data_IF_496780983900
#
_entry.id   IF_496780983900
#
_cell.length_a   1.000
_cell.length_b   1.000
_cell.length_c   1.000
_cell.angle_alpha   90.00
_cell.angle_beta   90.00
_cell.angle_gamma   90.00
#
_symmetry.space_group_name_H-M   'P 1'
#
loop_
_entity.id
_entity.type
_entity.pdbx_description
1 polymer ?
#
# COMPACT_ATOMS: atom_id res chain seq x y z
N UNK A 1 3.96 -1.25 -25.97
CA UNK A 1 3.36 -0.69 -25.53
C UNK A 1 3.12 -1.63 -24.10
N UNK A 2 3.92 -1.61 -22.58
CA UNK A 2 3.22 -2.52 -21.79
C UNK A 2 2.14 -1.69 -21.20
N UNK A 3 0.76 -2.57 -21.06
CA UNK A 3 0.07 -1.97 -20.90
C UNK A 3 0.25 -2.36 -19.30
N UNK A 4 -0.78 -2.14 -18.43
CA UNK A 4 -0.76 -2.17 -16.75
C UNK A 4 -1.04 -3.88 -16.73
N UNK A 5 0.02 -4.44 -16.09
CA UNK A 5 -0.12 -6.22 -16.10
C UNK A 5 -1.58 -6.91 -15.11
N UNK A 6 -2.21 -6.13 -14.75
CA UNK A 6 -3.65 -6.12 -13.93
C UNK A 6 -4.58 -5.45 -14.20
N UNK A 7 -5.61 -5.53 -14.75
CA UNK A 7 -6.72 -5.10 -15.04
C UNK A 7 -7.20 -4.54 -13.54
N UNK A 8 -7.82 -3.00 -13.52
CA UNK A 8 -8.46 -1.83 -12.31
C UNK A 8 -8.79 -0.65 -13.28
N UNK A 9 -10.27 -0.47 -12.74
CA UNK A 9 -11.26 0.52 -13.19
C UNK A 9 -10.37 1.85 -12.10
N UNK A 10 -9.30 3.23 -13.28
CA UNK A 10 -9.24 4.19 -12.72
C UNK A 10 -10.05 4.96 -12.21
N UNK A 11 -9.61 5.43 -11.23
CA UNK A 11 -10.40 6.27 -10.36
C UNK A 11 -11.33 7.63 -11.28
N UNK A 12 -11.02 7.76 -12.07
CA UNK A 12 -11.40 9.01 -13.21
C UNK A 12 -12.11 8.61 -14.24
N UNK A 13 -12.37 6.93 -14.44
CA UNK A 13 -13.26 6.16 -14.96
C UNK A 13 -14.38 5.96 -14.65
N UNK A 14 -14.49 5.68 -13.07
CA UNK A 14 -15.79 5.01 -12.06
C UNK A 14 -16.57 5.79 -12.45
N UNK A 15 -17.80 4.94 -12.68
CA UNK A 15 -19.07 5.61 -12.45
C UNK A 15 -20.14 4.98 -12.00
N UNK A 16 -21.39 5.56 -11.75
CA UNK A 16 -22.68 4.85 -11.15
C UNK A 16 -21.69 4.12 -9.45
N UNK A 17 -22.51 3.11 -9.26
CA UNK A 17 -21.85 2.40 -7.75
C UNK A 17 -20.85 2.26 -7.72
N UNK A 18 -19.88 2.03 -8.82
CA UNK A 18 -18.19 1.88 -8.53
C UNK A 18 -17.35 3.51 -8.41
N UNK A 19 -18.02 4.44 -8.21
CA UNK A 19 -17.66 6.13 -7.96
C UNK A 19 -17.96 6.20 -6.78
N UNK A 20 -19.38 5.90 -6.22
CA UNK A 20 -19.67 6.07 -4.71
C UNK A 20 -19.23 4.75 -4.05
N UNK A 21 -18.13 3.96 -4.40
CA UNK A 21 -18.08 2.78 -3.34
C UNK A 21 -16.40 3.66 -3.63
N UNK A 22 -15.91 4.09 -4.64
CA UNK A 22 -14.64 4.70 -4.23
C UNK A 22 -14.43 5.52 -3.80
N UNK A 23 -15.65 6.90 -3.39
CA UNK A 23 -15.91 8.13 -2.51
C UNK A 23 -16.22 7.40 -0.95
N UNK A 24 -16.98 6.31 -1.10
CA UNK A 24 -16.99 5.92 0.33
C UNK A 24 -15.81 5.44 1.01
N UNK A 25 -14.84 4.19 0.09
CA UNK A 25 -13.30 3.76 0.72
C UNK A 25 -12.36 5.27 1.05
N UNK A 26 -12.00 6.39 0.42
CA UNK A 26 -11.45 7.15 0.52
C UNK A 26 -12.27 8.01 1.98
N UNK A 27 -13.14 7.98 2.37
CA UNK A 27 -13.66 8.24 3.19
C UNK A 27 -13.71 7.57 4.49
N UNK A 28 -13.60 6.50 4.32
CA UNK A 28 -13.55 5.76 5.24
C UNK A 28 -12.10 5.78 5.95
N UNK A 29 -11.02 5.42 4.71
CA UNK A 29 -9.81 5.13 5.19
C UNK A 29 -9.25 6.76 5.80
N UNK A 30 -9.84 7.72 4.93
CA UNK A 30 -9.01 8.76 5.09
C UNK A 30 -7.60 9.14 4.43
N UNK A 31 -8.06 8.63 3.30
CA UNK A 31 -7.14 8.76 2.36
C UNK A 31 -7.56 9.58 0.77
N UNK A 32 -6.36 9.97 -0.10
CA UNK A 32 -7.16 10.61 -1.23
C UNK A 32 -6.86 10.05 -2.37
N UNK A 33 -6.71 9.11 -2.11
CA UNK A 33 -6.46 8.43 -3.16
C UNK A 33 -6.73 6.51 -3.18
N UNK A 34 -7.65 5.74 -3.73
CA UNK A 34 -8.10 4.55 -4.31
C UNK A 34 -6.85 3.14 -4.32
N UNK A 35 -6.45 2.56 -3.21
CA UNK A 35 -5.35 1.69 -3.71
C UNK A 35 -6.19 0.77 -4.71
N UNK A 36 -4.74 0.01 -5.44
CA UNK A 36 -5.26 -0.71 -6.53
C UNK A 36 -5.77 -1.92 -6.18
N UNK A 37 -5.40 -2.66 -4.99
CA UNK A 37 -6.66 -3.81 -5.00
C UNK A 37 -8.24 -3.44 -4.88
N UNK A 38 -8.64 -2.42 -4.34
CA UNK A 38 -9.99 -1.89 -4.46
C UNK A 38 -10.38 -1.06 -5.91
N UNK A 39 -9.24 -1.26 -6.88
CA UNK A 39 -9.90 -0.93 -8.62
C UNK A 39 -9.42 -1.85 -9.06
N UNK A 40 -9.09 -2.70 -8.31
CA UNK A 40 -8.85 -4.25 -9.33
C UNK A 40 -9.70 -5.28 -9.12
N UNK A 41 -11.03 -5.25 -7.57
CA UNK A 41 -11.79 -5.82 -7.15
C UNK A 41 -12.87 -5.16 -7.94
N UNK A 42 -12.86 -3.69 -8.48
CA UNK A 42 -13.98 -3.31 -9.08
C UNK A 42 -14.07 -3.98 -10.45
N UNK A 43 -13.13 -4.83 -11.07
CA UNK A 43 -13.18 -5.24 -12.54
C UNK A 43 -13.92 -6.77 -12.07
N UNK A 44 -13.96 -7.28 -11.03
CA UNK A 44 -14.82 -8.09 -10.76
C UNK A 44 -16.06 -8.05 -10.13
N UNK A 45 -16.80 -8.99 -11.11
CA UNK A 45 -18.46 -8.75 -10.69
C UNK A 45 -19.06 -9.32 -9.68
N UNK A 46 -19.58 -7.92 -8.65
CA UNK A 46 -19.49 -8.09 -7.64
C UNK A 46 -18.53 -8.32 -6.36
N UNK A 47 -17.25 -8.19 -6.87
CA UNK A 47 -16.14 -8.12 -5.88
C UNK A 47 -15.35 -6.91 -5.41
N UNK A 48 -15.58 -5.60 -5.65
CA UNK A 48 -15.73 -4.22 -4.91
C UNK A 48 -16.95 -4.44 -3.52
N UNK A 49 -17.94 -4.61 -4.01
CA UNK A 49 -19.02 -4.43 -3.33
C UNK A 49 -19.27 -5.45 -1.70
N UNK A 50 -18.82 -6.09 -2.79
CA UNK A 50 -18.93 -7.61 -1.75
C UNK A 50 -17.91 -7.81 -0.53
N UNK A 51 -16.37 -7.54 -0.87
CA UNK A 51 -15.59 -6.95 -0.26
C UNK A 51 -15.47 -5.86 0.75
N UNK A 52 -16.19 -4.74 0.37
CA UNK A 52 -16.16 -3.91 0.95
C UNK A 52 -17.36 -3.93 2.22
N UNK A 53 -18.79 -4.04 2.08
CA UNK A 53 -19.44 -4.86 3.27
C UNK A 53 -18.62 -5.88 3.98
N UNK A 54 -17.94 -6.81 3.32
CA UNK A 54 -17.07 -7.42 4.99
C UNK A 54 -16.06 -7.26 5.76
N UNK A 55 -15.25 -5.65 5.07
CA UNK A 55 -14.23 -4.98 6.21
C UNK A 55 -14.75 -3.81 6.60
N UNK A 56 -15.69 -3.15 5.76
CA UNK A 56 -15.84 -2.04 6.43
C UNK A 56 -16.45 -1.53 7.72
N UNK A 57 -16.91 -2.33 8.80
CA UNK A 57 -17.48 -2.80 9.71
C UNK A 57 -16.21 -2.31 10.53
N UNK A 58 -14.66 -2.96 10.33
CA UNK A 58 -13.81 -3.33 10.81
C UNK A 58 -12.98 -1.42 11.03
N UNK A 59 -13.52 -1.11 9.67
CA UNK A 59 -12.82 0.35 9.55
C UNK A 59 -13.21 0.78 10.51
N UNK A 60 -14.61 1.29 10.35
CA UNK A 60 -15.46 2.39 11.07
C UNK A 60 -15.38 1.84 11.81
N UNK A 61 -15.26 1.42 13.02
CA UNK A 61 -15.07 0.99 14.60
C UNK A 61 -13.47 1.40 15.03
N UNK A 62 -12.26 1.75 14.34
CA UNK A 62 -11.13 2.08 14.30
C UNK A 62 -10.33 0.72 15.07
N UNK A 63 -10.84 -0.62 14.38
CA UNK A 63 -10.30 -1.90 14.87
C UNK A 63 -9.16 -2.03 13.88
N UNK A 64 -9.25 -1.86 12.32
CA UNK A 64 -8.21 -1.97 11.60
C UNK A 64 -7.18 -0.72 11.72
N UNK A 65 -7.61 0.70 12.12
CA UNK A 65 -6.94 1.71 12.34
C UNK A 65 -5.75 1.42 13.61
N UNK A 66 -6.25 0.70 14.60
CA UNK A 66 -5.30 0.41 15.74
C UNK A 66 -4.58 -0.58 15.83
N UNK A 67 -4.97 -1.77 14.97
CA UNK A 67 -4.14 -2.94 14.56
C UNK A 67 -3.10 -2.46 13.53
N UNK A 68 -3.70 -1.43 12.28
CA UNK A 68 -2.27 -1.18 11.68
C UNK A 68 -1.41 -0.17 12.23
N UNK A 69 -2.17 0.61 13.04
CA UNK A 69 -0.80 0.95 14.30
C UNK A 69 -0.13 0.27 14.99
N UNK A 70 -0.34 -0.67 15.19
CA UNK A 70 0.23 -1.61 16.11
C UNK A 70 1.14 -2.59 15.76
N UNK A 71 0.51 -2.48 14.17
CA UNK A 71 1.57 -3.36 12.90
C UNK A 71 2.53 -2.50 12.76
N UNK A 72 2.24 -1.59 12.38
CA UNK A 72 3.28 -0.59 12.06
C UNK A 72 4.79 -0.26 13.29
N UNK A 73 4.13 -0.20 15.17
CA UNK A 73 4.86 0.24 15.83
C UNK A 73 5.77 -1.38 15.93
N UNK A 74 5.10 -2.30 15.43
CA UNK A 74 6.64 -3.82 15.36
C UNK A 74 7.16 -3.48 14.35
N UNK A 75 7.34 -2.67 13.52
CA UNK A 75 8.27 -2.77 12.06
C UNK A 75 9.37 -1.27 12.74
N UNK A 76 10.61 -1.71 12.90
CA UNK A 76 11.67 -0.30 12.73
C UNK A 76 12.16 -0.42 11.76
N UNK A 77 11.40 0.79 10.60
CA UNK A 77 11.70 1.36 9.28
C UNK A 77 13.42 1.73 9.66
N UNK A 78 13.93 1.65 8.83
CA UNK A 78 15.68 2.21 8.59
C UNK A 78 15.81 2.52 7.00
N UNK A 79 16.06 4.00 7.23
CA UNK A 79 16.42 4.10 5.12
C UNK A 79 18.05 3.40 5.19
N UNK A 80 18.84 2.76 4.52
CA UNK A 80 19.38 2.69 4.01
C UNK A 80 20.97 4.11 3.84
N UNK A 81 19.80 5.02 3.45
CA UNK A 81 20.14 6.98 3.47
C UNK A 81 19.45 8.00 2.88
N UNK A 82 19.82 8.87 4.02
CA UNK A 82 18.60 9.97 3.78
C UNK A 82 19.42 11.09 2.58
N UNK A 83 18.73 11.17 2.17
CA UNK A 83 19.26 12.67 0.90
C UNK A 83 19.07 13.75 1.35
N UNK A 84 20.46 14.61 1.52
CA UNK A 84 20.15 15.82 2.13
C UNK A 84 19.71 16.67 0.91
N UNK A 85 18.73 17.94 1.03
CA UNK A 85 17.92 18.66 0.34
C UNK A 85 18.56 18.76 -0.89
N UNK A 86 20.47 18.82 -0.83
CA UNK A 86 20.94 19.50 -2.19
C UNK A 86 21.07 17.96 -3.06
N UNK A 87 21.34 17.18 -2.69
CA UNK A 87 21.16 15.87 -3.24
C UNK A 87 19.64 15.60 -3.76
N UNK A 88 18.67 16.08 -3.24
CA UNK A 88 16.95 16.08 -3.78
C UNK A 88 17.33 17.13 -4.79
N UNK A 89 17.27 18.51 -5.09
CA UNK A 89 17.69 19.49 -5.85
C UNK A 89 18.23 19.10 -7.01
N UNK A 90 19.52 18.50 -7.00
CA UNK A 90 20.30 18.12 -7.71
C UNK A 90 19.53 16.58 -8.33
N UNK A 91 18.89 15.81 -7.90
CA UNK A 91 17.85 14.67 -8.25
C UNK A 91 16.68 15.23 -9.21
N UNK A 92 16.38 17.13 -9.17
CA UNK A 92 15.29 17.26 -9.68
C UNK A 92 13.84 17.62 -8.64
N UNK A 93 13.83 17.33 -7.52
CA UNK A 93 13.47 17.63 -6.58
C UNK A 93 13.23 18.66 -5.90
N UNK A 94 12.24 19.90 -5.86
CA UNK A 94 12.28 21.11 -5.26
C UNK A 94 11.77 20.71 -3.80
N UNK A 95 11.66 22.01 -3.00
CA UNK A 95 11.45 22.15 -1.64
C UNK A 95 9.98 22.29 -1.54
N UNK A 96 9.12 22.56 -2.46
CA UNK A 96 7.70 22.97 -2.71
C UNK A 96 7.08 21.60 -3.61
N UNK A 97 7.99 20.46 -3.90
CA UNK A 97 7.48 19.27 -4.16
C UNK A 97 7.46 18.21 -3.29
N UNK A 98 8.42 18.37 -1.81
CA UNK A 98 8.29 17.54 -0.63
C UNK A 98 6.94 17.23 -0.11
N UNK A 99 6.60 18.15 0.14
CA UNK A 99 4.90 18.05 0.81
C UNK A 99 3.96 16.78 0.13
N UNK A 100 4.00 16.94 -1.30
CA UNK A 100 3.06 15.95 -2.37
C UNK A 100 3.78 15.36 -1.93
N UNK A 101 4.97 14.79 -2.81
CA UNK A 101 5.90 13.59 -2.42
C UNK A 101 5.58 12.96 -1.16
N UNK A 102 5.84 13.46 -0.19
CA UNK A 102 5.26 12.92 1.19
C UNK A 102 4.28 12.50 1.01
N UNK A 103 3.04 13.05 1.47
CA UNK A 103 1.78 13.03 1.37
C UNK A 103 1.06 11.68 0.14
N UNK A 104 1.87 11.40 -0.86
CA UNK A 104 1.72 10.32 -1.76
C UNK A 104 2.67 8.87 -0.73
N UNK A 105 3.64 8.88 -0.42
CA UNK A 105 3.86 7.93 0.64
C UNK A 105 3.13 7.67 1.84
N UNK A 106 2.86 8.75 2.51
CA UNK A 106 2.38 8.24 3.68
C UNK A 106 0.74 7.83 3.31
N UNK A 107 0.13 8.50 2.17
CA UNK A 107 -1.36 8.13 1.99
C UNK A 107 -0.87 6.11 1.30
N UNK A 108 0.17 5.74 0.67
CA UNK A 108 0.12 4.35 0.19
C UNK A 108 0.73 3.49 1.71
N UNK A 109 1.49 4.03 2.62
CA UNK A 109 2.26 3.34 3.71
C UNK A 109 0.31 3.64 4.17
N UNK A 110 0.23 4.39 5.06
CA UNK A 110 -1.24 4.30 5.78
C UNK A 110 -2.16 3.33 5.55
N UNK A 111 -2.57 3.09 3.68
CA UNK A 111 -3.37 2.63 2.80
C UNK A 111 -2.96 1.05 2.93
N UNK A 112 -1.56 0.63 2.92
CA UNK A 112 -1.36 -0.68 2.34
C UNK A 112 -1.06 -1.46 3.99
N UNK A 113 -0.48 -0.33 4.73
CA UNK A 113 -0.88 -1.14 6.37
C UNK A 113 -2.05 -1.38 6.91
N UNK A 114 -3.58 -0.96 6.61
CA UNK A 114 -4.78 -0.93 6.72
C UNK A 114 -5.26 -1.80 6.29
N UNK A 115 -4.83 -2.07 4.65
CA UNK A 115 -5.56 -2.74 4.00
C UNK A 115 -5.12 -4.56 4.01
N UNK A 116 -3.30 -4.08 4.22
CA UNK A 116 -2.92 -5.80 4.25
C UNK A 116 -3.47 -6.70 5.24
N UNK A 117 -3.99 -6.07 6.49
CA UNK A 117 -5.05 -6.45 7.87
C UNK A 117 -6.30 -7.12 7.47
N UNK A 118 -7.03 -5.66 6.87
CA UNK A 118 -8.47 -5.67 6.38
C UNK A 118 -8.96 -7.01 5.53
N UNK A 119 -7.87 -6.94 4.43
CA UNK A 119 -8.22 -7.70 3.13
C UNK A 119 -7.38 -9.22 3.62
N UNK A 120 -7.47 -9.37 4.68
CA UNK A 120 -6.85 -10.59 5.59
C UNK A 120 -8.33 -11.34 6.07
N UNK A 121 -8.74 -10.45 6.21
CA UNK A 121 -9.91 -11.32 7.22
C UNK A 121 -10.67 -11.86 6.63
N UNK A 122 -11.77 -11.71 5.31
CA UNK A 122 -12.45 -12.65 5.24
C UNK A 122 -11.34 -13.94 4.23
N UNK A 123 -9.97 -14.10 3.88
CA UNK A 123 -9.57 -14.94 3.46
C UNK A 123 -9.08 -16.48 4.36
N UNK A 124 -8.94 -16.01 5.62
CA UNK A 124 -8.46 -17.11 6.70
C UNK A 124 -9.75 -17.28 7.01
N UNK A 125 -10.19 -18.36 6.85
CA UNK A 125 -11.36 -19.15 7.00
C UNK A 125 -10.03 -20.04 8.81
N UNK A 126 -10.22 -19.84 9.90
CA UNK A 126 -9.26 -19.89 11.19
C UNK A 126 -8.32 -20.16 10.49
N UNK A 127 -7.32 -19.10 10.62
CA UNK A 127 -6.13 -19.04 10.59
C UNK A 127 -5.19 -19.75 11.95
N UNK A 128 -4.34 -20.76 11.82
CA UNK A 128 -3.49 -21.06 12.75
C UNK A 128 -2.82 -20.33 13.57
N UNK A 129 -2.66 -18.87 12.81
CA UNK A 129 -1.96 -17.97 13.40
C UNK A 129 -2.75 -17.40 14.83
N UNK A 130 -1.37 -17.45 15.66
CA UNK A 130 -1.65 -16.95 17.06
C UNK A 130 -2.23 -15.44 16.86
N UNK A 131 -2.98 -15.22 17.55
CA UNK A 131 -3.68 -13.83 17.77
C UNK A 131 -2.67 -12.82 18.29
N UNK A 132 -1.98 -11.59 17.15
CA UNK A 132 -1.34 -10.48 18.02
C UNK A 132 -1.67 -9.78 19.46
N UNK A 133 -0.53 -9.93 20.09
CA UNK A 133 -1.33 -8.85 21.24
C UNK A 133 -1.10 -7.14 21.12
N UNK A 134 -1.99 -6.45 20.45
CA UNK A 134 -2.30 -4.77 20.40
C UNK A 134 -1.14 -3.91 20.90
N UNK A 135 -0.42 -3.48 20.80
CA UNK A 135 -0.10 -2.14 21.98
C UNK A 135 -0.26 -1.07 20.94
N UNK A 136 -0.76 -0.13 22.30
CA UNK A 136 -1.22 1.05 21.94
C UNK A 136 -0.50 1.59 21.08
N UNK A 137 -0.69 2.64 19.42
CA UNK A 137 -0.38 3.32 18.71
C UNK A 137 -1.12 3.98 18.17
N UNK A 138 -0.38 5.07 17.03
CA UNK A 138 -1.14 5.97 16.61
C UNK A 138 -0.61 5.76 15.06
N UNK A 139 -1.29 5.75 13.62
CA UNK A 139 -1.29 5.60 12.58
C UNK A 139 -0.38 7.04 12.51
N UNK A 140 0.58 7.15 11.88
CA UNK A 140 0.69 8.53 10.71
C UNK A 140 -0.26 9.48 10.25
N UNK A 141 -0.64 10.86 10.32
CA UNK A 141 -1.42 11.44 9.96
C UNK A 141 -0.94 11.71 8.20
N UNK A 142 -1.77 11.64 7.61
CA UNK A 142 -1.88 11.68 6.25
C UNK A 142 -2.16 13.46 5.60
N UNK A 143 -0.87 14.27 5.23
CA UNK A 143 -1.54 15.54 5.39
C UNK A 143 -2.40 15.85 3.77
N UNK A 144 -3.44 16.12 4.33
CA UNK A 144 -4.35 17.12 3.72
C UNK A 144 -3.93 18.13 2.33
N UNK A 145 -3.71 16.84 1.43
CA UNK A 145 -3.16 17.84 0.34
C UNK A 145 -3.44 16.43 -1.17
N UNK A 146 -4.04 17.88 -2.20
CA UNK A 146 -4.42 17.01 -3.26
C UNK A 146 -2.91 16.32 -3.97
N UNK A 147 -3.50 15.29 -4.10
CA UNK A 147 -2.83 14.36 -4.59
C UNK A 147 -3.12 14.61 -6.22
N UNK A 148 -1.95 14.40 -7.40
CA UNK A 148 -2.20 14.34 -8.55
C UNK A 148 -2.80 12.60 -9.18
N UNK A 149 -3.90 13.40 -10.45
CA UNK A 149 -3.78 12.01 -11.05
C UNK A 149 -3.22 11.01 -10.93
N UNK A 150 -3.62 9.28 -11.07
CA UNK A 150 -2.28 8.46 -11.14
C UNK A 150 -2.50 8.31 -12.51
N UNK A 151 -0.94 8.73 -13.54
CA UNK A 151 -0.77 8.37 -14.51
C UNK A 151 -0.39 6.89 -14.81
N UNK A 152 -1.42 6.84 -15.95
CA UNK A 152 -1.32 5.72 -17.04
C UNK A 152 -0.12 4.98 -17.11
N UNK A 153 0.36 4.11 -17.13
CA UNK A 153 1.69 2.99 -17.40
C UNK A 153 2.58 3.48 -18.89
N UNK A 154 1.67 3.20 -19.42
CA UNK A 154 1.68 3.45 -21.12
C UNK A 154 1.84 4.49 -21.21
N UNK A 155 1.24 5.98 -20.51
CA UNK A 155 1.05 7.00 -20.90
C UNK A 155 2.66 7.44 -20.14
N UNK A 156 3.38 7.02 -19.30
CA UNK A 156 4.79 7.49 -19.24
C UNK A 156 6.12 7.63 -20.24
N UNK A 157 7.08 8.52 -19.86
CA UNK A 157 8.20 8.43 -20.91
C UNK A 157 9.07 7.10 -21.16
N UNK A 158 9.18 6.41 -21.77
CA UNK A 158 9.71 5.40 -21.52
C UNK A 158 11.09 5.04 -20.44
N UNK A 159 11.90 5.40 -20.46
CA UNK A 159 12.78 5.72 -19.67
C UNK A 159 11.95 5.71 -18.45
N UNK A 160 10.80 6.35 -17.51
CA UNK A 160 10.92 6.55 -16.49
C UNK A 160 9.75 5.56 -16.44
N UNK A 161 8.95 4.79 -17.30
CA UNK A 161 8.22 3.56 -17.28
C UNK A 161 9.31 2.29 -16.43
N UNK A 162 10.49 2.23 -17.85
CA UNK A 162 11.84 0.90 -17.48
C UNK A 162 12.11 1.49 -15.86
N UNK A 163 12.30 2.66 -15.22
CA UNK A 163 12.74 3.14 -13.34
C UNK A 163 11.44 2.72 -12.88
N UNK A 164 10.27 2.58 -13.10
CA UNK A 164 9.05 2.31 -12.48
C UNK A 164 9.47 0.23 -12.61
N UNK A 165 9.38 -0.08 -13.85
CA UNK A 165 9.67 -1.76 -14.07
C UNK A 165 10.63 -2.49 -13.21
N UNK A 166 11.74 -1.35 -12.70
CA UNK A 166 13.04 -1.54 -11.97
C UNK A 166 12.39 -1.93 -10.52
N UNK A 167 12.04 -0.68 -10.09
CA UNK A 167 11.72 -0.91 -8.65
C UNK A 167 10.63 -1.19 -8.77
N UNK A 168 9.76 -1.97 -9.76
CA UNK A 168 8.86 -2.63 -9.04
C UNK A 168 8.92 -4.73 -9.15
N UNK A 169 10.05 -5.02 -9.83
CA UNK A 169 11.05 -6.17 -9.71
C UNK A 169 11.87 -6.36 -7.98
N UNK A 170 11.50 -5.23 -7.33
CA UNK A 170 12.41 -5.27 -5.81
C UNK A 170 11.53 -6.37 -4.72
N UNK A 171 11.38 -7.17 -4.58
CA UNK A 171 10.48 -8.19 -3.26
C UNK A 171 9.24 -8.94 -4.30
N UNK A 172 9.85 -9.16 -5.66
CA UNK A 172 8.81 -9.03 -6.51
C UNK A 172 8.63 -11.11 -6.54
N UNK A 173 7.31 -11.89 -6.22
CA UNK A 173 7.47 -13.34 -6.87
C UNK A 173 7.74 -13.46 -8.34
N UNK A 174 8.44 -14.17 -8.79
CA UNK A 174 8.43 -14.81 -9.98
C UNK A 174 6.98 -15.44 -10.89
N UNK A 175 7.06 -14.21 -11.85
CA UNK A 175 5.71 -15.00 -12.94
C UNK A 175 4.17 -14.02 -13.08
N UNK A 176 4.02 -13.34 -11.83
CA UNK A 176 2.83 -12.91 -11.55
C UNK A 176 3.10 -11.04 -11.38
N UNK A 177 3.41 -10.59 -12.50
CA UNK A 177 3.62 -8.83 -12.14
C UNK A 177 2.58 -8.33 -12.05
N UNK A 178 2.63 -7.62 -11.09
CA UNK A 178 1.78 -6.22 -10.48
C UNK A 178 2.22 -4.91 -10.01
N UNK A 179 2.44 -3.71 -11.03
CA UNK A 179 2.66 -2.72 -10.92
C UNK A 179 2.05 -1.96 -9.66
N UNK A 180 3.19 -1.47 -8.53
CA UNK A 180 2.49 -0.76 -7.40
C UNK A 180 1.90 0.75 -7.86
N UNK A 181 0.63 1.22 -7.44
CA UNK A 181 0.65 2.29 -7.96
C UNK A 181 1.50 3.67 -7.31
N UNK A 182 2.09 3.53 -6.21
CA UNK A 182 3.11 4.86 -5.94
C UNK A 182 4.13 5.08 -6.78
N UNK A 183 4.79 4.08 -7.33
CA UNK A 183 5.97 4.22 -8.12
C UNK A 183 5.47 4.73 -9.73
N UNK A 184 4.15 4.87 -9.97
CA UNK A 184 3.36 6.12 -11.06
C UNK A 184 3.09 7.02 -10.41
N UNK A 185 2.76 7.14 -8.98
CA UNK A 185 2.51 8.52 -8.85
C UNK A 185 3.68 9.17 -8.61
N UNK A 186 4.67 8.54 -8.24
CA UNK A 186 5.70 9.60 -8.09
C UNK A 186 6.67 9.53 -9.63
N UNK A 187 6.53 8.81 -10.41
CA UNK A 187 6.99 8.86 -12.17
C UNK A 187 7.40 10.70 -12.45
N UNK A 188 6.40 11.71 -11.92
CA UNK A 188 6.58 12.92 -12.31
C UNK A 188 8.52 13.53 -11.56
N UNK A 189 8.52 12.22 -10.66
CA UNK A 189 9.92 12.63 -10.09
C UNK A 189 10.95 11.58 -10.13
N UNK A 190 11.35 11.74 -11.74
CA UNK A 190 12.46 10.55 -12.35
C UNK A 190 13.66 10.29 -11.24
N UNK A 191 14.55 11.63 -11.48
CA UNK A 191 15.33 11.65 -9.70
C UNK A 191 15.03 11.07 -8.93
N UNK A 192 14.13 11.51 -8.14
CA UNK A 192 13.75 10.60 -6.67
C UNK A 192 13.19 9.28 -7.01
N UNK A 193 12.78 8.43 -7.56
CA UNK A 193 12.37 7.33 -8.68
C UNK A 193 13.94 6.54 -8.60
N UNK A 194 14.86 7.46 -9.65
CA UNK A 194 16.57 6.92 -9.37
C UNK A 194 17.12 6.62 -8.00
N UNK A 195 16.84 7.60 -7.12
CA UNK A 195 17.39 7.50 -5.68
C UNK A 195 16.74 6.74 -5.39
N UNK A 196 15.31 5.76 -4.89
CA UNK A 196 14.53 5.35 -4.30
C UNK A 196 15.19 3.96 -5.16
N UNK A 197 15.36 3.67 -6.10
CA UNK A 197 15.83 2.21 -7.13
C UNK A 197 17.63 2.13 -5.88
N UNK A 198 18.04 3.13 -6.21
CA UNK A 198 19.61 2.93 -5.63
C UNK A 198 19.84 2.81 -4.40
N UNK A 199 18.68 3.02 -3.53
CA UNK A 199 18.42 3.16 -1.68
C UNK A 199 18.40 1.51 -1.82
N UNK A 200 16.85 0.94 -2.93
CA UNK A 200 16.43 -0.34 -2.09
C UNK A 200 17.26 -0.94 -2.82
N UNK A 201 18.33 -1.19 -3.92
CA UNK A 201 18.91 -2.05 -4.48
C UNK A 201 19.77 -2.78 -3.40
N UNK A 202 20.58 -2.32 -2.58
CA UNK A 202 21.45 -3.14 -1.46
C UNK A 202 20.78 -3.95 -1.04
N UNK A 203 19.44 -3.55 0.21
CA UNK A 203 18.38 -4.27 0.45
C UNK A 203 17.44 -4.96 0.14
N UNK A 204 17.47 -5.04 -1.18
CA UNK A 204 16.58 -6.34 -1.81
C UNK A 204 17.99 -7.34 -2.57
N UNK A 205 19.12 -7.25 -2.51
CA UNK A 205 19.75 -7.86 -3.24
C UNK A 205 20.99 -8.79 -1.60
N UNK A 206 21.15 -7.81 -0.43
CA UNK A 206 21.95 -8.88 0.92
C UNK A 206 19.90 -9.64 1.35
N UNK A 207 18.80 -9.87 0.93
CA UNK A 207 17.53 -10.55 1.01
C UNK A 207 17.09 -10.20 2.05
N UNK A 208 17.30 -8.74 3.16
CA UNK A 208 16.94 -7.96 4.02
C UNK A 208 15.44 -7.57 3.54
N UNK A 209 15.18 -7.25 2.33
CA UNK A 209 13.64 -6.80 1.87
C UNK A 209 12.75 -8.00 1.83
N UNK A 210 13.48 -9.25 1.63
CA UNK A 210 12.51 -10.50 1.62
C UNK A 210 12.47 -11.18 2.94
N UNK A 211 13.38 -10.93 3.75
CA UNK A 211 12.48 -10.71 5.50
C UNK A 211 11.64 -9.80 6.01
N UNK A 212 11.97 -8.71 5.44
CA UNK A 212 10.98 -7.57 5.81
C UNK A 212 9.17 -7.74 5.40
N UNK A 213 9.66 -8.70 3.86
CA UNK A 213 7.69 -8.92 3.25
C UNK A 213 7.73 -9.91 3.92
N UNK A 214 8.52 -11.10 4.22
CA UNK A 214 7.55 -12.00 5.41
C UNK A 214 7.18 -11.77 6.76
N UNK A 215 8.12 -11.09 7.14
CA UNK A 215 7.94 -10.25 8.33
C UNK A 215 6.44 -9.38 8.16
N UNK A 216 6.47 -8.90 7.74
CA UNK A 216 4.67 -8.00 7.22
C UNK A 216 3.78 -9.02 7.02
N UNK A 217 3.63 -9.93 6.20
CA UNK A 217 2.74 -11.08 5.92
C UNK A 217 2.84 -11.70 6.95
N UNK A 218 3.48 -12.11 7.89
CA UNK A 218 3.26 -12.79 9.51
C UNK A 218 2.62 -11.73 10.22
N UNK A 219 2.99 -10.94 10.65
CA UNK A 219 2.46 -9.83 11.48
C UNK A 219 0.78 -9.50 10.21
N UNK A 220 0.88 -9.46 9.80
CA UNK A 220 -0.93 -8.79 8.82
C UNK A 220 -1.66 -10.35 9.19
N UNK A 221 -0.91 -11.28 9.30
CA UNK A 221 -2.07 -12.54 9.45
C UNK A 221 -2.42 -12.90 11.49
N UNK A 222 -1.43 -12.39 12.07
CA UNK A 222 -1.79 -11.80 13.36
C UNK A 222 -2.66 -11.31 14.17
N UNK A 223 -2.03 -9.98 13.12
CA UNK A 223 -2.81 -8.80 13.49
C UNK A 223 -4.78 -9.19 13.21
N UNK A 224 -4.88 -9.49 12.19
CA UNK A 224 -6.34 -10.13 11.16
C UNK A 224 -6.81 -11.59 12.25
N UNK A 225 -5.84 -12.10 12.73
CA UNK A 225 -6.60 -12.95 13.83
C UNK A 225 -6.80 -12.12 15.37
N UNK A 226 -6.02 -11.24 15.64
CA UNK A 226 -6.21 -10.49 17.05
C UNK A 226 -7.89 -9.69 16.69
N UNK A 227 -8.44 -9.20 15.21
CA UNK A 227 -9.52 -8.56 15.15
C UNK A 227 -10.72 -9.77 15.15
N UNK A 228 -10.42 -10.52 14.70
CA UNK A 228 -10.74 -11.93 14.71
C UNK A 228 -11.57 -12.49 16.40
N UNK A 229 -10.75 -12.40 17.10
CA UNK A 229 -10.48 -12.87 18.27
C UNK A 229 -11.18 -11.90 19.28
N UNK A 230 -11.62 -10.41 18.68
CA UNK A 230 -12.27 -8.94 19.77
C UNK A 230 -13.60 -9.13 19.08
N UNK A 231 -13.86 -10.43 18.20
CA UNK A 231 -15.65 -10.86 17.97
C UNK A 231 -16.03 -9.81 16.69
N UNK A 232 -15.17 -9.34 16.01
CA UNK A 232 -15.83 -8.94 14.54
C UNK A 232 -15.97 -10.07 13.61
N UNK A 233 -17.66 -10.15 13.18
CA UNK A 233 -17.90 -11.17 12.24
C UNK A 233 -17.63 -10.62 11.08
N UNK A 234 -17.10 -11.95 10.10
CA UNK A 234 -17.09 -11.99 8.47
C UNK A 234 -18.35 -12.75 8.06
N UNK A 235 -19.50 -12.45 7.21
CA UNK A 235 -20.56 -12.80 6.81
C UNK A 235 -20.36 -13.95 6.13
N UNK A 236 -20.86 -14.92 6.50
CA UNK A 236 -20.43 -16.53 5.80
C UNK A 236 -20.85 -16.18 4.42
N UNK A 237 -21.31 -15.35 3.85
CA UNK A 237 -21.77 -15.60 2.37
C UNK A 237 -20.80 -15.70 1.90
N UNK A 238 -21.00 -16.31 0.16
CA UNK A 238 -19.95 -16.75 -0.31
C UNK A 238 -19.17 -15.52 -1.15
N UNK A 239 -17.83 -15.79 -1.18
CA UNK A 239 -16.88 -14.96 -2.07
C UNK A 239 -17.51 -14.80 -3.42
N UNK A 240 -17.40 -13.77 -4.29
CA UNK A 240 -17.92 -14.17 -5.75
C UNK A 240 -16.35 -14.59 -6.38
N UNK A 241 -16.76 -14.86 -7.53
CA UNK A 241 -15.66 -16.01 -8.34
C UNK A 241 -14.70 -14.97 -8.49
N UNK A 242 -12.86 -15.45 -8.30
CA UNK A 242 -11.38 -14.35 -8.21
C UNK A 242 -11.28 -14.06 -6.99
N UNK A 243 -12.69 -13.13 -6.28
CA UNK A 243 -11.83 -12.46 -5.06
C UNK A 243 -10.96 -13.03 -3.82
N UNK A 244 -11.00 -14.17 -3.86
CA UNK A 244 -10.41 -14.89 -3.04
C UNK A 244 -8.71 -14.80 -3.32
N UNK A 245 -8.69 -15.31 -4.79
CA UNK A 245 -7.66 -15.14 -5.57
C UNK A 245 -6.84 -13.76 -5.62
N UNK A 246 -7.95 -12.87 -5.70
CA UNK A 246 -6.98 -10.99 -5.88
C UNK A 246 -7.20 -10.88 -4.18
N UNK A 247 -7.57 -11.19 -2.99
CA UNK A 247 -7.42 -10.92 -2.15
C UNK A 247 -5.84 -11.35 -1.72
N UNK A 248 -5.58 -12.96 -1.81
CA UNK A 248 -4.48 -13.45 -1.47
C UNK A 248 -3.18 -12.76 -2.26
N UNK A 249 -3.20 -12.65 -3.76
CA UNK A 249 -2.15 -12.20 -3.78
C UNK A 249 -1.84 -10.55 -3.93
N UNK A 250 -2.84 -9.90 -3.42
CA UNK A 250 -2.61 -8.57 -2.42
C UNK A 250 -2.09 -8.47 -1.70
N UNK A 251 -2.75 -9.15 -0.67
CA UNK A 251 -2.43 -9.11 0.82
C UNK A 251 -0.69 -10.14 0.86
N UNK A 252 -0.56 -11.15 0.55
CA UNK A 252 0.55 -11.71 0.42
C UNK A 252 1.88 -11.60 -0.42
N UNK A 253 1.40 -10.69 -1.69
CA UNK A 253 2.86 -10.25 -2.21
C UNK A 253 3.04 -8.69 -2.10
N UNK A 254 1.74 -7.75 -3.46
CA UNK A 254 1.63 -6.49 -3.71
C UNK A 254 1.90 -5.94 -2.47
N UNK A 255 0.78 -5.81 -1.41
CA UNK A 255 0.68 -5.11 -0.43
C UNK A 255 2.30 -5.47 0.48
N UNK A 256 2.09 -6.45 0.76
CA UNK A 256 3.31 -7.14 1.76
C UNK A 256 4.51 -6.27 1.75
N UNK A 257 5.10 -5.72 0.32
CA UNK A 257 6.29 -5.48 -0.29
C UNK A 257 6.02 -3.81 -0.09
N UNK A 258 4.75 -3.59 -0.34
CA UNK A 258 4.75 -1.86 -0.33
C UNK A 258 5.20 -1.55 0.94
N UNK A 259 4.24 -2.10 2.02
CA UNK A 259 4.20 -2.06 3.36
C UNK A 259 5.92 -1.37 3.88
N UNK A 260 6.95 -2.57 3.77
CA UNK A 260 8.42 -1.67 4.28
C UNK A 260 9.38 -0.90 3.28
N UNK A 261 8.85 -1.20 1.68
CA UNK A 261 9.44 0.11 1.24
C UNK A 261 8.37 1.52 1.33
N UNK A 262 7.44 1.73 1.66
CA UNK A 262 7.11 2.87 2.03
C UNK A 262 7.58 3.36 3.15
N UNK A 263 7.42 2.53 4.08
CA UNK A 263 8.23 2.39 5.27
C UNK A 263 9.54 3.08 5.64
N UNK A 264 10.57 2.51 4.27
CA UNK A 264 11.57 3.13 4.39
C UNK A 264 11.86 4.35 3.31
N UNK A 265 11.05 4.72 2.59
CA UNK A 265 10.80 5.93 1.61
C UNK A 265 10.25 6.99 2.88
N UNK A 266 9.29 6.70 3.68
CA UNK A 266 9.45 8.00 5.01
C UNK A 266 10.30 7.95 5.73
N UNK A 267 11.03 6.92 5.76
CA UNK A 267 12.40 7.12 7.01
C UNK A 267 13.42 7.75 6.48
N UNK A 268 13.58 7.78 4.87
CA UNK A 268 14.66 8.41 3.86
C UNK A 268 14.10 9.69 3.74
N UNK A 269 12.74 10.18 4.08
CA UNK A 269 12.20 11.87 3.76
C UNK A 269 11.80 12.50 4.61
N UNK A 270 11.66 11.91 5.71
CA UNK A 270 11.32 12.35 6.87
C UNK A 270 11.61 13.83 7.26
N UNK A 271 11.01 14.81 7.83
CA UNK A 271 11.31 16.29 8.00
C UNK A 271 12.87 16.41 8.68
N UNK A 272 13.59 16.97 9.27
CA UNK A 272 14.49 17.55 10.27
C UNK A 272 13.40 17.68 11.60
N UNK A 273 13.21 16.87 12.08
CA UNK A 273 12.44 17.41 13.80
C UNK A 273 11.55 15.95 14.25
N UNK A 274 11.40 15.06 12.97
CA UNK A 274 10.24 14.21 13.71
C UNK A 274 10.75 12.50 14.58
N UNK A 275 11.44 12.89 14.98
CA UNK A 275 12.05 12.15 15.74
C UNK A 275 12.53 12.27 17.14
N UNK A 276 10.94 12.59 17.16
CA UNK A 276 10.00 12.47 19.12
C UNK A 276 9.17 11.52 19.20
#
# INVERSE_FOLDING_TARGET
MAADPIAAIPEAEATGDTAALFADIRATLGLPVVNLVWRHLATIPGGLPWTWDQVKPFYVSGAVERAAASFLAHQEMTAPFRPSPATLAAAGVTADDLPVIRAIIDSYHRGNAMNIIALTLPLSAASDSAPATLRPARLPVVADLAIPALPPLDGLPADHRQVVMELNAFGQRPGDPVVASMYRHLAPWPGLLALTAAMLAPVAGDGRLGTLIAGANTQADAHAAALRAEGGQIDGRQAPNGVPAALTRFTGDVIARMVPICGMLRAALAAEGDQG
#
